data_IF_452122458100
#
_entry.id   IF_452122458100
#
_cell.length_a   1.000
_cell.length_b   1.000
_cell.length_c   1.000
_cell.angle_alpha   90.00
_cell.angle_beta   90.00
_cell.angle_gamma   90.00
#
_symmetry.space_group_name_H-M   'P 1'
#
loop_
_entity.id
_entity.type
_entity.pdbx_description
1 polymer ?
#
# COMPACT_ATOMS: atom_id res chain seq x y z
N UNK A 1 -14.75 10.40 -12.17
CA UNK A 1 -14.02 11.54 -11.67
C UNK A 1 -14.45 12.43 -11.19
N UNK A 2 -14.39 13.65 -10.48
CA UNK A 2 -15.52 14.43 -9.33
C UNK A 2 -14.39 15.70 -10.24
N UNK A 3 -15.43 15.78 -11.18
CA UNK A 3 -15.85 17.51 -12.30
C UNK A 3 -15.22 18.34 -11.19
N UNK A 4 -15.54 18.71 -9.96
CA UNK A 4 -15.59 19.98 -9.22
C UNK A 4 -13.84 19.86 -8.76
N UNK A 5 -13.12 19.35 -8.61
CA UNK A 5 -11.75 18.94 -8.78
C UNK A 5 -10.98 18.92 -9.78
N UNK A 6 -11.16 18.92 -10.60
CA UNK A 6 -10.53 19.76 -12.18
C UNK A 6 -9.76 21.20 -12.12
N UNK A 7 -8.69 20.97 -12.68
CA UNK A 7 -8.49 22.30 -12.81
C UNK A 7 -8.96 23.57 -13.31
N UNK A 8 -9.53 24.46 -12.88
CA UNK A 8 -10.29 25.80 -13.87
C UNK A 8 -11.71 25.46 -13.26
N UNK A 9 -11.97 24.73 -12.96
CA UNK A 9 -13.25 24.03 -12.12
C UNK A 9 -14.01 25.36 -11.04
N UNK A 10 -15.43 25.82 -11.51
CA UNK A 10 -15.85 26.67 -10.92
C UNK A 10 -16.79 26.32 -10.31
N UNK A 11 -17.42 26.21 -8.72
CA UNK A 11 -18.33 25.45 -8.23
C UNK A 11 -19.87 25.97 -9.14
N UNK A 12 -19.86 27.19 -9.28
CA UNK A 12 -21.23 27.53 -9.94
C UNK A 12 -21.12 27.25 -11.62
N UNK A 13 -20.28 27.29 -11.94
CA UNK A 13 -20.10 26.33 -13.31
C UNK A 13 -20.99 24.57 -13.51
N UNK A 14 -20.05 23.99 -12.79
CA UNK A 14 -20.48 22.78 -12.26
C UNK A 14 -22.26 22.74 -11.75
N UNK A 15 -22.27 23.41 -10.92
CA UNK A 15 -23.71 23.67 -10.10
C UNK A 15 -24.74 24.18 -11.06
N UNK A 16 -24.50 24.98 -12.05
CA UNK A 16 -25.69 25.59 -13.37
C UNK A 16 -25.67 24.05 -14.39
N UNK A 17 -25.12 23.43 -14.58
CA UNK A 17 -24.66 22.47 -15.24
C UNK A 17 -25.22 21.24 -15.13
N UNK A 18 -25.71 21.09 -13.42
CA UNK A 18 -26.02 20.07 -13.12
C UNK A 18 -27.88 20.21 -12.67
N UNK A 19 -28.09 21.70 -12.62
CA UNK A 19 -29.46 22.46 -12.07
C UNK A 19 -29.41 22.33 -10.53
N UNK A 20 -27.89 21.84 -9.72
CA UNK A 20 -27.98 21.99 -8.36
C UNK A 20 -27.34 23.45 -7.49
N UNK A 21 -28.06 23.74 -6.27
CA UNK A 21 -27.23 24.78 -5.74
C UNK A 21 -25.86 25.09 -5.38
N UNK A 22 -25.07 26.04 -5.91
CA UNK A 22 -23.76 25.55 -5.46
C UNK A 22 -23.63 25.86 -3.80
N UNK A 23 -24.51 26.29 -2.86
CA UNK A 23 -24.34 26.35 -1.74
C UNK A 23 -24.12 24.86 -1.55
N UNK A 24 -25.38 24.35 -2.29
CA UNK A 24 -25.65 22.64 -1.72
C UNK A 24 -24.52 21.74 -2.37
N UNK A 25 -23.78 22.16 -3.41
CA UNK A 25 -22.48 21.32 -4.20
C UNK A 25 -21.03 21.59 -2.85
N UNK A 26 -21.43 22.88 -2.50
CA UNK A 26 -19.78 23.61 -1.51
C UNK A 26 -20.00 22.49 -0.40
N UNK A 27 -21.03 22.32 0.11
CA UNK A 27 -21.94 21.41 1.33
C UNK A 27 -21.15 20.36 1.05
N UNK A 28 -21.75 19.48 -0.13
CA UNK A 28 -21.67 18.24 -0.30
C UNK A 28 -19.93 17.77 -0.87
N UNK A 29 -19.66 18.95 -1.43
CA UNK A 29 -17.95 18.77 -1.70
C UNK A 29 -17.06 18.99 0.23
N UNK A 30 -17.50 19.53 0.78
CA UNK A 30 -17.39 19.35 2.58
C UNK A 30 -17.28 18.23 2.97
N UNK A 31 -18.50 17.67 2.94
CA UNK A 31 -19.10 16.29 3.56
C UNK A 31 -18.65 14.89 2.84
N UNK A 32 -17.72 14.89 1.10
CA UNK A 32 -17.12 14.25 0.99
C UNK A 32 -15.67 13.93 1.39
N UNK A 33 -14.95 15.26 1.94
CA UNK A 33 -13.48 15.37 2.46
C UNK A 33 -13.73 15.07 3.64
N UNK A 34 -14.57 14.96 4.44
CA UNK A 34 -15.06 14.94 5.95
C UNK A 34 -15.09 13.02 5.77
N UNK A 35 -15.07 12.38 4.90
CA UNK A 35 -15.43 10.72 4.70
C UNK A 35 -16.93 10.51 4.99
N UNK A 36 -17.96 11.65 4.96
CA UNK A 36 -19.63 11.85 5.54
C UNK A 36 -20.00 11.34 4.11
N UNK A 37 -19.75 11.41 2.85
CA UNK A 37 -20.67 11.05 1.85
C UNK A 37 -19.85 9.78 1.16
N UNK A 38 -20.27 8.63 1.27
CA UNK A 38 -19.98 7.44 0.88
C UNK A 38 -19.88 7.33 -1.06
N UNK A 39 -19.12 7.26 -1.77
CA UNK A 39 -19.37 7.67 -2.92
C UNK A 39 -19.46 6.34 -3.68
N UNK A 40 -20.85 6.14 -4.35
CA UNK A 40 -20.94 4.93 -4.92
C UNK A 40 -19.76 4.23 -5.30
N UNK A 41 -19.40 3.30 -5.19
CA UNK A 41 -17.88 2.78 -5.95
C UNK A 41 -17.91 2.71 -7.53
N UNK A 42 -17.20 3.52 -7.76
CA UNK A 42 -17.38 3.12 -9.44
C UNK A 42 -17.63 1.57 -9.81
N UNK A 43 -18.30 1.53 -11.10
CA UNK A 43 -19.03 0.48 -11.73
C UNK A 43 -18.23 -1.12 -11.38
N UNK A 44 -19.82 -1.52 -10.81
CA UNK A 44 -19.81 -3.10 -10.00
C UNK A 44 -18.96 -4.36 -10.57
N UNK A 45 -18.40 -3.97 -11.44
CA UNK A 45 -18.11 -5.39 -12.39
C UNK A 45 -16.31 -4.78 -12.23
N UNK A 46 -15.52 -4.02 -11.28
CA UNK A 46 -14.48 -4.62 -10.93
C UNK A 46 -13.94 -4.27 -9.46
N UNK A 47 -13.73 -5.03 -8.31
CA UNK A 47 -13.51 -5.22 -7.50
C UNK A 47 -12.51 -3.48 -7.45
N UNK A 48 -12.60 -2.82 -7.01
CA UNK A 48 -11.49 -1.73 -6.30
C UNK A 48 -10.45 -2.59 -6.01
N UNK A 49 -10.84 -3.33 -4.66
CA UNK A 49 -9.41 -4.10 -4.55
C UNK A 49 -10.10 -5.58 -4.33
N UNK A 50 -9.59 -6.64 -4.01
CA UNK A 50 -10.29 -7.71 -3.69
C UNK A 50 -9.60 -7.96 -2.46
N UNK A 51 -10.25 -8.60 -0.89
CA UNK A 51 -9.88 -9.06 -0.21
C UNK A 51 -8.44 -9.25 -0.33
N UNK A 52 -7.35 -9.18 0.44
CA UNK A 52 -6.37 -10.41 0.39
C UNK A 52 -7.02 -11.31 1.52
N UNK A 53 -7.20 -12.48 1.10
CA UNK A 53 -7.89 -13.88 1.82
C UNK A 53 -6.68 -14.34 1.80
N UNK A 54 -5.51 -14.55 2.96
CA UNK A 54 -4.30 -15.35 3.12
C UNK A 54 -5.40 -16.74 3.69
N UNK A 55 -5.31 -17.78 2.35
CA UNK A 55 -6.31 -18.86 2.83
C UNK A 55 -5.17 -20.13 3.22
N UNK A 56 -4.87 -20.13 4.39
CA UNK A 56 -3.80 -21.10 4.77
C UNK A 56 -4.13 -22.36 4.34
N UNK A 57 -4.07 -23.29 3.90
CA UNK A 57 -4.05 -24.38 3.49
C UNK A 57 -4.28 -25.07 4.46
N UNK A 58 -4.94 -26.30 4.49
CA UNK A 58 -5.33 -26.53 5.84
C UNK A 58 -3.81 -27.51 5.88
N UNK A 59 -3.36 -26.97 6.73
CA UNK A 59 -2.45 -27.90 6.98
C UNK A 59 -1.27 -26.49 7.31
N UNK A 60 -1.23 -25.67 6.70
CA UNK A 60 -0.03 -24.00 7.35
C UNK A 60 -1.12 -23.65 8.66
N UNK A 61 0.23 -23.60 9.22
CA UNK A 61 -0.09 -22.61 10.49
C UNK A 61 -0.11 -21.55 9.89
N UNK A 62 -1.14 -20.43 11.08
CA UNK A 62 -0.96 -18.85 10.54
C UNK A 62 0.00 -17.89 10.31
N UNK A 63 0.42 -17.33 9.41
CA UNK A 63 1.69 -16.94 9.36
C UNK A 63 1.33 -15.58 10.68
N UNK A 64 1.82 -15.73 11.95
CA UNK A 64 2.12 -15.14 12.73
C UNK A 64 2.80 -14.05 12.43
N UNK A 65 1.72 -12.86 12.17
CA UNK A 65 2.54 -11.61 12.17
C UNK A 65 3.82 -11.23 12.78
N UNK A 66 4.73 -11.69 11.66
CA UNK A 66 6.12 -12.20 11.58
C UNK A 66 6.99 -11.22 13.27
N UNK A 67 6.86 -11.78 13.95
CA UNK A 67 7.74 -11.68 14.81
C UNK A 67 8.90 -10.54 14.56
N UNK A 68 9.52 -9.62 14.69
CA UNK A 68 10.59 -8.18 14.42
C UNK A 68 11.51 -9.74 14.14
N UNK A 69 11.81 -9.90 12.88
CA UNK A 69 13.01 -10.95 12.60
C UNK A 69 14.38 -10.75 13.25
N UNK A 70 14.13 -11.67 14.12
CA UNK A 70 15.58 -11.49 15.35
C UNK A 70 16.80 -11.54 14.37
N UNK A 71 17.15 -11.52 13.42
CA UNK A 71 18.07 -12.17 12.46
C UNK A 71 18.62 -11.08 11.20
N UNK A 72 19.76 -10.91 11.37
CA UNK A 72 20.36 -10.19 10.35
C UNK A 72 20.33 -10.99 9.09
N UNK A 73 19.51 -10.29 7.84
CA UNK A 73 19.53 -10.62 6.60
C UNK A 73 20.16 -9.95 5.55
N UNK A 74 21.17 -10.75 5.13
CA UNK A 74 22.16 -10.45 3.72
C UNK A 74 21.47 -11.44 2.29
N UNK A 75 21.33 -9.46 1.54
CA UNK A 75 21.41 -10.25 0.20
C UNK A 75 22.25 -10.43 -0.86
N UNK A 76 22.35 -10.98 -1.32
CA UNK A 76 23.64 -11.04 -2.39
C UNK A 76 22.89 -11.65 -3.88
N UNK A 77 22.19 -10.88 -4.79
CA UNK A 77 21.54 -11.18 -5.65
C UNK A 77 20.25 -12.20 -5.66
N UNK A 78 19.73 -13.62 -5.99
CA UNK A 78 18.88 -13.96 -5.36
C UNK A 78 19.12 -15.23 -4.18
N UNK A 79 20.22 -14.90 -3.58
CA UNK A 79 20.88 -15.61 -2.74
C UNK A 79 20.02 -14.82 -1.36
N UNK A 80 19.78 -14.61 -0.42
CA UNK A 80 19.46 -14.56 1.07
C UNK A 80 19.94 -15.55 1.97
N UNK A 81 20.82 -14.73 2.92
CA UNK A 81 20.91 -15.62 4.02
C UNK A 81 20.72 -14.82 5.20
N UNK A 82 20.27 -15.31 6.31
CA UNK A 82 19.85 -15.38 7.82
C UNK A 82 20.92 -15.70 8.83
N UNK A 83 21.19 -14.54 9.59
CA UNK A 83 22.17 -14.48 10.49
C UNK A 83 21.82 -14.34 12.06
N UNK A 84 22.19 -14.95 12.91
CA UNK A 84 21.14 -14.53 14.51
C UNK A 84 22.10 -13.03 14.44
N UNK A 85 20.90 -12.05 15.27
CA UNK A 85 21.42 -10.95 15.90
C UNK A 85 22.67 -10.78 16.57
N UNK A 86 23.36 -11.86 17.46
CA UNK A 86 24.82 -11.97 17.98
C UNK A 86 25.54 -12.06 17.43
N UNK A 87 25.69 -12.02 16.00
CA UNK A 87 26.94 -12.40 15.05
C UNK A 87 27.98 -11.19 14.89
N UNK A 88 29.11 -11.25 15.31
CA UNK A 88 29.54 -10.50 15.24
C UNK A 88 30.14 -9.80 14.40
N UNK A 89 30.57 -8.19 13.78
CA UNK A 89 30.80 -7.93 12.71
C UNK A 89 31.80 -8.40 11.58
N UNK A 90 32.76 -9.27 12.52
CA UNK A 90 33.89 -9.57 11.51
C UNK A 90 33.45 -10.90 10.77
N UNK A 91 32.69 -12.02 11.64
CA UNK A 91 32.10 -12.83 10.53
C UNK A 91 30.89 -12.21 9.58
N UNK A 92 30.54 -11.31 9.90
CA UNK A 92 29.31 -10.61 8.88
C UNK A 92 30.12 -10.24 7.80
N UNK A 93 31.92 -9.59 8.14
CA UNK A 93 32.85 -9.28 6.61
C UNK A 93 33.33 -9.83 6.43
N UNK A 94 33.88 -11.14 7.03
CA UNK A 94 34.47 -12.40 5.97
C UNK A 94 32.96 -12.84 5.14
N UNK A 95 32.03 -12.95 5.55
CA UNK A 95 30.84 -13.56 4.92
C UNK A 95 30.79 -12.75 3.55
N UNK A 96 30.86 -11.41 3.42
CA UNK A 96 30.42 -10.38 2.20
C UNK A 96 31.85 -10.18 1.40
N UNK A 97 32.96 -10.90 1.70
CA UNK A 97 34.37 -10.97 0.94
C UNK A 97 34.34 -12.23 0.60
N UNK A 98 33.73 -13.49 1.04
CA UNK A 98 33.44 -14.98 0.31
C UNK A 98 32.32 -14.54 -0.60
N UNK A 99 31.43 -13.76 -0.61
CA UNK A 99 30.40 -13.56 -1.67
C UNK A 99 30.95 -12.74 -2.72
N UNK A 100 31.92 -12.01 -2.60
CA UNK A 100 32.21 -10.91 -3.84
C UNK A 100 33.28 -11.68 -4.39
N UNK A 101 33.88 -12.73 -3.74
CA UNK A 101 35.38 -13.62 -4.30
C UNK A 101 35.12 -14.78 -5.08
N UNK A 102 33.51 -15.36 -4.79
CA UNK A 102 32.93 -16.32 -5.33
C UNK A 102 32.12 -15.75 -6.71
N UNK A 103 32.11 -14.41 -6.99
CA UNK A 103 31.16 -13.67 -7.96
C UNK A 103 32.30 -13.67 -9.15
N UNK A 104 33.62 -13.69 -9.13
CA UNK A 104 34.49 -13.23 -9.99
C UNK A 104 34.73 -15.09 -10.61
#
# INVERSE_FOLDING_TARGET
MAETLEVGATVNAVAKRYGILPNQLSAWRRQAKQGKLLLPAPDADAPLFAPLVVSAGPGEPPEALTVPNEAIRLIFGEIAIELPLQTSASRIVEIAHALEASSC
#
